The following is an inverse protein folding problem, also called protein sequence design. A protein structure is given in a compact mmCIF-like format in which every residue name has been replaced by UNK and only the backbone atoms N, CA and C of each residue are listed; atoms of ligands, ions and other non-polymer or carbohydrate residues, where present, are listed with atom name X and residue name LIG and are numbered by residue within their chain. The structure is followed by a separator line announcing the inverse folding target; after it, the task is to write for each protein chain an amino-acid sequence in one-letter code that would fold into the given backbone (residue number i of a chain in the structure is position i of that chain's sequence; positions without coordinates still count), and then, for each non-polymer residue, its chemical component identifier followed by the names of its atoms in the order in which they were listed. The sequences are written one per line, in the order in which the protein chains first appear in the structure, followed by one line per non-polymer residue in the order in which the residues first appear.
data_IF_622782320519
#
_entry.id   IF_622782320519
#
_cell.length_a   1.000
_cell.length_b   1.000
_cell.length_c   1.000
_cell.angle_alpha   90.00
_cell.angle_beta   90.00
_cell.angle_gamma   90.00
#
_symmetry.space_group_name_H-M   'P 1'
#
loop_
_entity.id
_entity.type
_entity.pdbx_description
1 polymer ?
#
# COMPACT_ATOMS: atom_id res chain seq x y z
N UNK A 1 12.63 11.41 -9.65
CA UNK A 1 11.88 9.87 -9.81
C UNK A 1 11.20 9.77 -9.23
N UNK A 2 10.25 9.45 -10.04
CA UNK A 2 8.81 8.34 -9.59
C UNK A 2 9.41 6.99 -9.71
N UNK A 3 8.52 6.00 -8.98
CA UNK A 3 8.84 4.72 -8.36
C UNK A 3 7.64 4.16 -9.02
N UNK A 4 7.07 3.55 -9.73
CA UNK A 4 5.39 3.06 -9.73
C UNK A 4 5.97 1.03 -9.57
N UNK A 5 5.08 0.60 -7.99
CA UNK A 5 5.46 -1.07 -7.81
C UNK A 5 4.14 -1.93 -7.98
N UNK A 6 3.95 -2.52 -9.03
CA UNK A 6 2.71 -3.54 -9.06
C UNK A 6 2.93 -4.89 -9.15
N UNK A 7 2.02 -5.60 -9.01
CA UNK A 7 2.04 -7.54 -9.66
C UNK A 7 1.49 -7.34 -11.01
N UNK A 8 2.21 -7.99 -11.92
CA UNK A 8 1.54 -7.91 -13.52
C UNK A 8 1.32 -9.57 -13.15
N UNK A 9 0.09 -9.88 -13.61
CA UNK A 9 0.04 -11.20 -13.57
C UNK A 9 -0.93 -11.53 -15.30
N UNK A 10 -0.16 -12.75 -16.54
CA UNK A 10 -0.64 -12.97 -17.64
C UNK A 10 -1.16 -11.89 -18.50
N UNK A 11 -0.05 -10.41 -18.23
CA UNK A 11 -0.61 -9.51 -19.17
C UNK A 11 -1.63 -8.37 -18.52
N UNK A 12 -2.67 -8.74 -17.01
CA UNK A 12 -2.87 -7.92 -16.49
C UNK A 12 -2.60 -7.60 -15.15
N UNK A 13 -2.75 -5.97 -14.86
CA UNK A 13 -2.38 -5.35 -13.80
C UNK A 13 -3.50 -5.26 -12.82
N UNK A 14 -3.43 -5.33 -11.56
CA UNK A 14 -4.36 -4.05 -10.49
C UNK A 14 -4.95 -2.74 -10.76
N UNK A 15 -5.61 -2.49 -10.54
CA UNK A 15 -5.76 -0.77 -11.00
C UNK A 15 -5.23 0.05 -12.37
N UNK A 16 -5.02 -0.89 -13.75
CA UNK A 16 -4.41 -0.48 -14.41
C UNK A 16 -4.98 0.85 -15.11
N UNK A 17 -6.49 1.28 -14.80
CA UNK A 17 -6.13 2.55 -15.25
C UNK A 17 -5.71 4.11 -14.45
N UNK A 18 -5.28 3.33 -13.00
CA UNK A 18 -4.91 4.56 -12.37
C UNK A 18 -3.81 4.92 -12.61
N UNK A 19 -2.75 3.82 -12.88
CA UNK A 19 -1.51 3.51 -13.29
C UNK A 19 -0.98 4.37 -14.49
N UNK A 20 -1.59 4.07 -15.67
CA UNK A 20 -1.34 4.81 -16.82
C UNK A 20 -1.97 6.46 -16.30
N UNK A 21 -3.10 6.92 -15.78
CA UNK A 21 -3.05 7.88 -15.72
C UNK A 21 -1.95 9.15 -14.71
N UNK A 22 -1.46 7.90 -13.58
CA UNK A 22 -0.54 8.74 -12.93
C UNK A 22 0.74 8.68 -13.84
N UNK A 23 1.18 7.73 -15.05
CA UNK A 23 1.97 7.85 -15.78
C UNK A 23 1.83 9.17 -16.38
N UNK A 24 0.84 9.57 -17.40
CA UNK A 24 0.28 10.91 -18.38
C UNK A 24 0.47 11.79 -17.23
N UNK A 25 0.06 12.25 -16.29
CA UNK A 25 0.39 12.74 -15.40
C UNK A 25 1.83 13.54 -15.14
N UNK A 26 2.61 12.51 -15.22
CA UNK A 26 4.43 12.80 -14.90
C UNK A 26 4.62 13.17 -15.93
N UNK A 27 3.88 13.24 -17.99
CA UNK A 27 4.42 14.10 -19.02
C UNK A 27 5.02 11.78 -19.34
N UNK A 28 4.54 11.11 -19.36
CA UNK A 28 5.38 9.74 -20.11
C UNK A 28 4.19 10.21 -20.97
N UNK A 29 5.46 10.25 -22.56
CA UNK A 29 4.84 9.50 -23.89
C UNK A 29 4.17 8.85 -24.08
N UNK A 30 3.17 9.09 -25.23
CA UNK A 30 1.94 8.03 -25.80
C UNK A 30 2.94 7.04 -26.56
N UNK A 31 3.98 6.95 -26.91
CA UNK A 31 4.96 5.89 -27.32
C UNK A 31 5.35 5.50 -26.50
N UNK A 32 6.43 5.69 -25.28
CA UNK A 32 6.69 4.92 -23.93
C UNK A 32 5.61 4.15 -23.28
N UNK A 33 3.95 4.61 -23.19
CA UNK A 33 2.83 4.10 -22.75
C UNK A 33 3.05 3.03 -23.52
N UNK A 34 2.86 3.07 -24.69
CA UNK A 34 2.65 1.89 -25.57
C UNK A 34 3.51 0.87 -25.99
N UNK A 35 5.30 1.47 -25.50
CA UNK A 35 6.11 -0.08 -25.57
C UNK A 35 5.84 -0.58 -24.14
N UNK A 36 5.37 0.26 -23.25
CA UNK A 36 5.09 -0.39 -21.56
C UNK A 36 3.93 -1.24 -21.77
N UNK A 37 3.20 -1.20 -22.40
CA UNK A 37 1.83 -1.78 -22.60
C UNK A 37 2.31 -3.48 -23.61
N UNK A 38 3.24 -3.23 -24.53
CA UNK A 38 3.76 -4.14 -24.99
C UNK A 38 4.36 -4.91 -24.32
N UNK A 39 5.51 -4.43 -23.78
CA UNK A 39 6.48 -5.37 -22.91
C UNK A 39 5.28 -6.19 -21.80
N UNK A 40 4.48 -4.98 -20.99
CA UNK A 40 3.40 -5.59 -20.21
C UNK A 40 2.67 -6.90 -20.40
N UNK A 41 2.16 -7.01 -21.51
CA UNK A 41 1.20 -7.44 -22.13
C UNK A 41 1.71 -9.05 -22.35
N UNK A 42 2.91 -9.44 -22.64
CA UNK A 42 3.87 -10.87 -23.36
C UNK A 42 4.33 -11.18 -21.79
N UNK A 43 3.98 -10.74 -20.13
CA UNK A 43 4.21 -11.35 -19.27
C UNK A 43 3.35 -12.62 -19.03
N UNK A 44 4.40 -13.65 -19.27
CA UNK A 44 4.03 -14.81 -18.79
C UNK A 44 3.90 -15.28 -16.53
N UNK A 45 2.79 -15.46 -16.30
CA UNK A 45 2.81 -15.84 -14.73
C UNK A 45 2.44 -14.56 -14.17
N UNK A 46 2.85 -14.69 -12.44
CA UNK A 46 2.79 -13.59 -12.14
C UNK A 46 4.40 -12.79 -11.91
N UNK A 47 4.54 -11.76 -11.80
CA UNK A 47 6.18 -10.80 -11.41
C UNK A 47 5.44 -9.50 -11.24
N UNK A 48 6.50 -8.99 -10.45
CA UNK A 48 6.43 -7.59 -9.96
C UNK A 48 7.26 -6.81 -10.94
N UNK A 49 6.35 -5.67 -11.40
CA UNK A 49 6.92 -4.40 -12.48
C UNK A 49 7.55 -3.87 -11.19
N UNK A 50 8.59 -3.05 -11.79
CA UNK A 50 8.69 -1.66 -11.21
C UNK A 50 9.27 -0.61 -12.40
N UNK A 51 8.41 0.22 -12.43
CA UNK A 51 8.33 1.26 -13.12
C UNK A 51 8.75 2.74 -12.83
N UNK A 52 10.12 3.12 -12.93
CA UNK A 52 10.61 4.13 -13.10
C UNK A 52 10.66 5.21 -13.86
N UNK A 53 9.96 6.64 -13.45
CA UNK A 53 10.01 7.49 -14.62
C UNK A 53 10.55 8.93 -14.30
N UNK A 54 11.70 9.70 -14.93
CA UNK A 54 12.48 10.59 -14.49
C UNK A 54 13.19 10.71 -15.56
N UNK A 55 13.96 12.44 -15.97
CA UNK A 55 14.29 13.21 -16.75
C UNK A 55 13.75 12.63 -18.12
N UNK A 56 12.70 12.13 -18.25
CA UNK A 56 11.86 11.85 -19.68
C UNK A 56 12.27 10.86 -20.10
N UNK A 57 12.94 9.68 -19.26
CA UNK A 57 12.75 8.35 -19.28
C UNK A 57 11.76 7.24 -18.61
N UNK A 58 11.51 6.57 -19.23
CA UNK A 58 10.52 5.58 -18.70
C UNK A 58 11.50 4.25 -18.62
N UNK A 59 11.40 3.78 -17.81
CA UNK A 59 12.36 2.04 -17.45
C UNK A 59 10.99 1.32 -17.16
N UNK A 60 11.22 -0.36 -17.26
CA UNK A 60 10.74 -1.23 -17.04
C UNK A 60 11.52 -2.40 -16.20
N UNK A 61 11.60 -2.83 -15.30
CA UNK A 61 12.20 -3.56 -14.33
C UNK A 61 10.84 -4.99 -14.24
N UNK A 62 11.31 -5.94 -14.71
CA UNK A 62 10.55 -7.29 -14.44
C UNK A 62 11.27 -8.05 -13.48
N UNK A 63 10.81 -8.34 -12.00
CA UNK A 63 11.45 -9.15 -10.96
C UNK A 63 10.05 -10.37 -11.07
N UNK A 64 11.09 -11.71 -10.49
CA UNK A 64 10.06 -12.60 -9.61
C UNK A 64 9.56 -12.40 -8.87
N UNK A 65 8.07 -12.29 -8.19
CA UNK A 65 7.41 -12.04 -7.25
C UNK A 65 7.47 -13.25 -6.00
N UNK A 66 8.05 -12.86 -5.01
CA UNK A 66 8.40 -13.29 -3.84
C UNK A 66 6.77 -13.69 -2.86
N UNK A 67 6.05 -14.82 -3.05
CA UNK A 67 5.08 -14.71 -1.95
C UNK A 67 5.32 -14.74 -0.68
N UNK A 68 4.67 -12.68 -0.27
CA UNK A 68 4.41 -12.85 1.08
C UNK A 68 3.27 -13.32 1.94
N UNK A 69 3.03 -13.31 2.81
CA UNK A 69 2.12 -13.65 3.86
C UNK A 69 0.90 -12.66 3.35
N UNK A 70 -0.43 -13.30 3.79
CA UNK A 70 -1.70 -12.30 3.73
C UNK A 70 -2.03 -11.53 5.84
N UNK A 71 -0.81 -12.21 6.72
CA UNK A 71 -1.07 -11.28 7.47
C UNK A 71 0.12 -11.29 8.13
N UNK A 72 -0.22 -9.65 9.06
CA UNK A 72 2.04 -9.17 9.01
C UNK A 72 1.99 -8.74 10.68
N UNK A 73 3.38 -9.08 11.05
CA UNK A 73 3.69 -8.44 11.94
C UNK A 73 3.94 -7.27 11.89
N UNK A 74 3.86 -6.14 12.64
CA UNK A 74 4.25 -4.88 12.45
C UNK A 74 5.04 -4.63 13.35
N UNK A 75 5.91 -3.56 13.77
CA UNK A 75 6.26 -3.33 14.76
C UNK A 75 6.00 -1.77 15.26
N UNK A 76 5.43 -1.80 16.63
CA UNK A 76 4.91 -0.73 17.54
C UNK A 76 6.15 0.50 17.29
N UNK A 77 7.17 0.11 17.77
CA UNK A 77 8.56 1.00 17.88
C UNK A 77 7.98 1.77 16.38
N UNK A 78 7.72 3.28 16.14
CA UNK A 78 7.92 3.76 15.54
C UNK A 78 9.21 4.62 14.99
N UNK A 79 10.04 4.21 13.56
CA UNK A 79 11.12 4.97 13.23
C UNK A 79 10.57 5.83 12.81
N UNK A 80 11.09 7.66 13.55
CA UNK A 80 11.41 8.62 13.15
C UNK A 80 11.44 9.03 11.30
N UNK A 81 10.43 9.50 10.93
CA UNK A 81 10.39 9.98 9.37
C UNK A 81 11.14 10.77 8.62
N UNK A 82 12.05 10.16 8.05
CA UNK A 82 13.72 10.79 7.93
C UNK A 82 13.64 11.12 6.28
N UNK A 83 11.96 10.57 5.74
CA UNK A 83 11.73 11.01 3.96
C UNK A 83 11.77 12.64 3.84
N UNK A 84 13.14 12.42 3.06
CA UNK A 84 13.42 14.09 2.05
C UNK A 84 11.61 14.09 1.18
N UNK A 85 11.24 13.57 0.52
CA UNK A 85 9.94 13.79 -0.53
C UNK A 85 8.97 12.74 0.07
N UNK A 86 8.16 12.62 1.09
CA UNK A 86 7.53 11.38 1.69
C UNK A 86 6.36 11.73 0.40
N UNK A 87 5.78 13.18 -0.27
CA UNK A 87 4.96 12.85 -1.31
C UNK A 87 5.12 12.15 -2.23
N UNK A 88 6.38 11.42 -2.82
CA UNK A 88 6.87 10.56 -4.04
C UNK A 88 7.48 9.21 -3.44
N UNK A 89 6.98 8.57 -4.37
CA UNK A 89 7.54 7.00 -3.81
C UNK A 89 8.89 7.12 -5.17
N UNK A 90 9.91 6.76 -4.61
CA UNK A 90 11.53 6.32 -5.50
C UNK A 90 12.10 7.24 -4.35
N UNK A 91 12.53 8.44 -4.09
CA UNK A 91 13.95 9.15 -3.64
C UNK A 91 13.97 8.49 -2.35
N UNK A 92 13.72 8.29 -1.24
CA UNK A 92 13.67 7.63 0.04
C UNK A 92 13.97 6.00 -0.03
N UNK A 93 13.85 5.18 -1.03
CA UNK A 93 13.40 3.41 -1.03
C UNK A 93 14.29 3.26 -0.29
N UNK A 94 15.91 3.87 -1.08
CA UNK A 94 16.99 2.95 -0.16
C UNK A 94 17.29 3.59 1.36
N UNK A 95 16.86 4.58 1.99
CA UNK A 95 16.49 4.60 3.59
C UNK A 95 15.44 4.22 4.08
N UNK A 96 14.31 3.47 3.23
CA UNK A 96 12.98 2.67 4.18
C UNK A 96 13.71 1.62 3.91
N UNK A 97 14.26 0.92 2.69
CA UNK A 97 14.84 -0.63 2.70
C UNK A 97 16.13 -0.66 3.69
N UNK A 98 16.38 0.17 4.29
CA UNK A 98 17.85 -0.10 5.59
C UNK A 98 16.74 0.20 6.81
N UNK A 99 15.73 1.06 6.95
CA UNK A 99 14.88 0.90 8.19
C UNK A 99 14.53 -0.43 8.92
N UNK A 100 13.83 -1.11 7.31
CA UNK A 100 13.01 -2.52 7.03
C UNK A 100 14.03 -3.56 7.82
N UNK A 101 15.09 -3.65 6.95
CA UNK A 101 16.47 -4.64 7.29
C UNK A 101 16.47 -4.15 8.63
N UNK A 102 16.67 -3.19 9.35
CA UNK A 102 16.63 -3.34 10.93
C UNK A 102 15.84 -3.59 11.78
N UNK A 103 14.62 -3.99 11.49
CA UNK A 103 13.20 -5.23 12.27
C UNK A 103 13.46 -5.95 12.15
N UNK A 104 13.04 -6.57 13.11
CA UNK A 104 12.73 -7.86 13.35
C UNK A 104 11.38 -8.32 12.72
N UNK A 105 10.93 -7.37 11.84
CA UNK A 105 8.85 -7.32 11.61
C UNK A 105 8.69 -7.37 10.37
N UNK A 106 7.59 -7.86 9.66
CA UNK A 106 7.55 -7.48 8.55
C UNK A 106 7.53 -5.91 7.72
N UNK A 107 7.45 -5.21 8.99
CA UNK A 107 6.79 -3.83 8.62
C UNK A 107 7.12 -2.91 9.84
N UNK A 108 7.28 -1.75 9.55
CA UNK A 108 7.45 -0.86 10.81
C UNK A 108 6.78 0.40 10.81
N UNK A 109 6.36 1.33 11.60
CA UNK A 109 5.95 2.89 11.61
C UNK A 109 6.51 3.75 11.53
N UNK A 110 6.48 4.71 10.77
CA UNK A 110 6.73 6.05 10.80
C UNK A 110 6.15 6.91 11.42
N UNK A 111 7.24 7.64 12.57
CA UNK A 111 6.33 8.70 14.09
C UNK A 111 7.13 10.24 12.75
N UNK A 112 6.23 11.14 12.86
CA UNK A 112 6.33 12.63 12.48
C UNK A 112 7.09 13.33 14.12
N UNK A 113 7.20 14.55 14.02
CA UNK A 113 7.83 15.65 15.36
C UNK A 113 6.60 16.01 15.69
N UNK A 114 5.57 15.20 15.73
CA UNK A 114 4.12 15.43 16.49
C UNK A 114 3.73 14.03 16.72
N UNK A 115 4.62 13.68 17.30
CA UNK A 115 3.97 12.03 17.37
C UNK A 115 2.81 11.43 16.89
N UNK A 116 2.91 11.37 15.42
CA UNK A 116 1.62 11.22 14.87
C UNK A 116 2.38 10.25 13.35
N UNK A 117 2.09 9.28 13.12
CA UNK A 117 1.92 8.19 12.24
C UNK A 117 0.86 8.40 10.97
N UNK A 118 2.23 8.96 10.36
CA UNK A 118 1.68 9.04 8.81
C UNK A 118 1.66 8.05 8.05
N UNK A 119 1.89 7.07 8.26
CA UNK A 119 1.93 5.57 7.45
C UNK A 119 3.45 4.43 7.84
N UNK A 120 3.09 3.25 7.42
CA UNK A 120 3.92 2.43 7.99
C UNK A 120 5.38 2.55 7.47
N UNK A 121 6.77 2.00 6.86
CA UNK A 121 7.70 2.93 6.35
C UNK A 121 7.36 2.39 5.02
N UNK A 122 7.38 1.41 4.52
CA UNK A 122 7.17 1.25 2.50
C UNK A 122 5.67 1.32 2.31
N UNK A 123 4.48 1.32 2.93
CA UNK A 123 3.30 1.19 2.49
C UNK A 123 2.32 1.86 3.36
N UNK A 124 0.96 2.23 2.71
CA UNK A 124 -0.10 3.17 3.60
C UNK A 124 -0.59 2.06 4.45
N UNK A 125 -1.38 2.42 5.59
CA UNK A 125 -2.61 2.23 6.38
C UNK A 125 -3.48 2.62 6.74
N UNK A 126 -4.74 1.57 6.39
CA UNK A 126 -5.66 2.05 7.18
C UNK A 126 -6.13 0.80 8.54
N UNK A 127 -7.38 1.50 9.05
CA UNK A 127 -7.80 1.05 10.22
C UNK A 127 -9.60 0.94 9.54
N UNK A 128 -10.15 -0.18 9.98
CA UNK A 128 -11.68 -0.77 10.24
C UNK A 128 -12.28 -0.75 11.64
N UNK A 129 -13.01 0.19 12.07
CA UNK A 129 -13.75 0.31 13.50
C UNK A 129 -14.78 -0.97 13.30
N UNK A 130 -14.68 -1.34 14.46
CA UNK A 130 -15.62 -2.65 14.49
C UNK A 130 -17.10 -2.01 15.17
N UNK A 131 -18.09 -2.76 14.78
CA UNK A 131 -19.52 -2.16 14.50
C UNK A 131 -20.82 -2.37 13.71
N UNK A 132 -21.90 -1.94 13.91
CA UNK A 132 -22.77 -2.19 12.91
C UNK A 132 -22.72 -1.84 11.35
N UNK A 133 -21.97 -0.35 11.94
CA UNK A 133 -21.90 0.64 10.53
C UNK A 133 -20.18 1.16 11.04
N UNK A 134 -19.52 -0.09 10.05
CA UNK A 134 -17.97 0.15 10.10
C UNK A 134 -16.99 1.09 10.09
N UNK A 135 -16.51 2.08 10.12
CA UNK A 135 -15.92 3.39 9.67
C UNK A 135 -14.24 3.01 9.19
N UNK A 136 -13.85 2.82 8.11
CA UNK A 136 -12.94 3.11 7.48
C UNK A 136 -11.86 4.44 7.42
N UNK A 137 -11.04 4.09 7.75
CA UNK A 137 -10.46 5.59 8.05
C UNK A 137 -8.84 5.22 7.60
N UNK A 138 -8.40 6.53 7.01
CA UNK A 138 -6.95 6.55 6.11
C UNK A 138 -6.42 8.03 6.60
N UNK A 139 -5.19 7.91 6.04
CA UNK A 139 -4.30 9.00 6.61
C UNK A 139 -4.27 9.68 5.72
N UNK A 140 -4.85 10.72 6.06
CA UNK A 140 -4.68 12.45 5.48
C UNK A 140 -3.32 12.87 5.96
N UNK A 141 -2.47 12.55 6.41
CA UNK A 141 -1.01 13.41 7.01
C UNK A 141 -0.37 13.59 6.01
N UNK A 142 0.13 15.46 5.63
CA UNK A 142 0.45 15.67 4.55
C UNK A 142 1.54 14.90 4.00
N UNK A 143 2.39 13.99 4.88
CA UNK A 143 3.45 13.03 4.60
C UNK A 143 3.26 11.84 4.12
N UNK A 144 2.15 11.60 4.16
CA UNK A 144 1.34 10.23 3.76
C UNK A 144 1.63 10.38 2.00
N UNK A 145 2.32 9.02 1.58
CA UNK A 145 2.92 8.99 0.09
C UNK A 145 1.33 8.69 -0.65
N UNK A 146 0.80 9.37 -1.47
CA UNK A 146 0.17 8.62 -2.60
C UNK A 146 0.25 7.50 -2.73
N UNK A 147 -0.99 6.26 -2.79
CA UNK A 147 -0.72 5.32 -3.53
C UNK A 147 -2.05 4.74 -4.04
N UNK A 148 -1.63 4.45 -5.07
CA UNK A 148 -2.71 3.34 -6.19
C UNK A 148 -3.34 2.47 -5.71
N UNK A 149 -3.13 1.39 -4.98
CA UNK A 149 -3.65 0.22 -4.49
C UNK A 149 -3.89 0.76 -3.14
N UNK A 150 -4.23 1.76 -2.65
CA UNK A 150 -4.62 1.91 -1.36
C UNK A 150 -6.40 2.71 -2.13
N UNK A 151 -5.66 3.69 -2.92
CA UNK A 151 -7.18 4.14 -3.51
C UNK A 151 -7.95 2.90 -4.15
N UNK A 152 -7.17 2.40 -4.77
CA UNK A 152 -8.18 0.97 -5.41
C UNK A 152 -8.70 0.26 -4.28
N UNK A 153 -8.23 -0.11 -2.52
CA UNK A 153 -8.35 -1.13 -1.98
C UNK A 153 -9.56 -0.01 -1.20
N UNK A 154 -9.77 1.05 -0.82
CA UNK A 154 -10.26 1.91 -0.70
C UNK A 154 -11.99 2.35 -1.10
N UNK A 155 -11.97 2.37 -2.52
CA UNK A 155 -13.02 1.95 -3.84
C UNK A 155 -13.78 0.81 -3.59
N UNK A 156 -13.06 -0.18 -3.42
CA UNK A 156 -13.90 -1.32 -3.58
C UNK A 156 -14.42 -1.59 -2.41
N UNK A 157 -13.99 -0.87 -1.03
CA UNK A 157 -14.69 -0.89 0.59
C UNK A 157 -15.96 0.39 0.66
N UNK A 158 -15.73 1.43 -0.21
CA UNK A 158 -16.62 2.14 -0.56
C UNK A 158 -17.94 1.67 -1.64
N UNK A 159 -17.29 0.59 -2.40
CA UNK A 159 -18.61 0.05 -2.87
C UNK A 159 -19.12 -1.10 -2.25
N UNK A 160 -18.76 -1.62 -1.40
CA UNK A 160 -19.43 -2.45 -0.30
C UNK A 160 -19.89 -1.95 0.60
N UNK A 161 -20.06 -0.70 0.38
CA UNK A 161 -20.99 -0.09 1.35
C UNK A 161 -20.07 0.87 2.95
N UNK A 162 -18.59 1.12 3.11
CA UNK A 162 -18.19 1.43 4.18
C UNK A 162 -18.39 2.67 4.20
N UNK A 163 -18.39 3.52 5.29
CA UNK A 163 -17.78 4.92 5.52
C UNK A 163 -16.18 5.23 5.83
N UNK A 164 -15.96 5.74 4.53
CA UNK A 164 -14.39 6.56 4.90
C UNK A 164 -14.25 7.42 5.31
N UNK A 165 -13.52 7.65 6.03
CA UNK A 165 -12.87 8.95 6.91
C UNK A 165 -11.45 9.46 6.64
N UNK A 166 -10.57 10.56 6.79
CA UNK A 166 -9.92 10.82 7.11
C UNK A 166 -8.81 11.23 8.67
N UNK A 167 -8.01 10.45 8.47
CA UNK A 167 -7.21 11.06 9.91
C UNK A 167 -5.88 12.31 9.59
N UNK A 168 -6.23 13.36 9.75
CA UNK A 168 -6.11 14.63 9.11
C UNK A 168 -4.45 15.18 9.47
N UNK A 169 -4.75 14.70 10.55
CA UNK A 169 -3.07 14.49 11.40
C UNK A 169 -2.53 13.29 11.74
N UNK A 170 -2.46 11.64 10.63
CA UNK A 170 -2.08 11.19 11.02
C UNK A 170 -2.87 9.70 12.14
N UNK A 171 -2.28 8.80 12.22
CA UNK A 171 -3.12 8.33 13.50
C UNK A 171 -1.94 7.98 14.66
N UNK A 172 -2.35 7.59 15.81
CA UNK A 172 -1.33 7.52 17.20
C UNK A 172 -1.60 5.70 17.08
N UNK A 173 0.26 5.24 17.29
CA UNK A 173 0.09 4.16 17.53
C UNK A 173 -0.99 3.31 18.53
N UNK A 174 -1.72 3.49 19.49
CA UNK A 174 -2.89 3.25 20.09
C UNK A 174 -3.72 2.88 19.88
N UNK A 175 -4.32 3.95 18.54
CA UNK A 175 -5.33 3.84 17.66
C UNK A 175 -5.20 2.89 16.79
N UNK A 176 -3.82 2.11 15.98
CA UNK A 176 -4.01 1.57 15.22
C UNK A 176 -3.43 -0.10 16.35
N UNK A 177 -3.32 0.01 17.22
CA UNK A 177 -3.02 -1.45 17.44
C UNK A 177 -4.54 -1.88 18.46
N UNK A 178 -5.47 -0.73 18.63
CA UNK A 178 -7.20 -0.91 19.24
C UNK A 178 -7.98 -1.04 18.22
N UNK A 179 -7.31 -0.78 16.87
CA UNK A 179 -8.46 -0.96 15.58
C UNK A 179 -7.83 -2.37 14.66
N UNK A 180 -9.17 -3.25 13.92
CA UNK A 180 -8.28 -3.79 12.53
C UNK A 180 -7.65 -3.03 11.50
N UNK A 181 -6.10 -3.07 11.95
CA UNK A 181 -5.51 -2.36 10.60
C UNK A 181 -4.82 -3.34 9.78
N UNK A 182 -4.85 -2.73 8.45
CA UNK A 182 -4.26 -3.32 7.36
C UNK A 182 -3.21 -2.28 6.85
N UNK A 183 -2.02 -3.34 6.12
CA UNK A 183 -1.19 -2.52 5.51
C UNK A 183 -1.56 -2.89 4.07
N UNK A 184 -1.19 -1.76 3.34
CA UNK A 184 -2.09 -1.78 1.85
C UNK A 184 -0.43 -1.97 0.87
N UNK A 185 -0.10 -2.91 0.63
CA UNK A 185 1.10 -3.68 0.35
C UNK A 185 1.12 -3.09 -1.57
N UNK A 186 1.46 -2.61 -2.13
CA UNK A 186 1.29 -2.02 -3.85
C UNK A 186 1.47 -3.48 -4.96
N UNK A 187 1.64 -4.42 -4.32
CA UNK A 187 2.18 -5.48 -5.24
C UNK A 187 1.06 -6.78 -4.99
N UNK A 188 1.06 -6.88 -3.30
CA UNK A 188 0.18 -7.63 -2.77
C UNK A 188 -1.04 -7.61 -2.71
N UNK A 189 -1.32 -5.96 -2.35
CA UNK A 189 -2.83 -5.49 -1.97
C UNK A 189 -3.07 -5.78 -0.45
N UNK A 190 -4.27 -5.91 0.19
CA UNK A 190 -3.87 -5.70 1.22
C UNK A 190 -3.94 -6.66 2.45
N UNK A 191 -3.12 -6.53 3.27
CA UNK A 191 -2.50 -7.66 4.81
C UNK A 191 -2.92 -7.57 5.59
N UNK A 192 -3.67 -8.12 6.37
CA UNK A 192 -3.65 -7.97 7.80
C UNK A 192 -2.76 -7.80 9.16
N UNK A 193 -2.62 -6.84 9.67
CA UNK A 193 -2.25 -6.95 10.81
C UNK A 193 -2.02 -7.54 11.99
N UNK A 194 -1.65 -9.22 12.11
CA UNK A 194 -2.45 -9.73 13.11
C UNK A 194 -1.55 -10.41 14.37
N UNK A 195 -0.39 -8.96 14.26
CA UNK A 195 0.44 -8.82 15.25
C UNK A 195 1.28 -7.69 15.25
N UNK A 196 1.56 -7.04 16.78
CA UNK A 196 2.03 -5.77 17.06
C UNK A 196 3.19 -6.26 17.80
N UNK A 197 4.78 -5.94 17.00
CA UNK A 197 5.57 -6.80 18.14
C UNK A 197 6.08 -4.76 19.30
N UNK A 198 6.06 -5.07 19.93
CA UNK A 198 6.19 -4.13 21.34
C UNK A 198 7.46 -4.33 22.23
N UNK A 199 8.81 -3.21 21.77
CA UNK A 199 9.61 -3.44 22.60
C UNK A 199 9.65 -5.12 22.84
N UNK A 200 9.87 -5.48 22.20
CA UNK A 200 10.30 -7.57 21.41
C UNK A 200 9.16 -8.55 21.58
N UNK A 201 8.38 -7.39 22.55
CA UNK A 201 6.88 -8.36 23.17
C UNK A 201 5.68 -8.55 21.31
N UNK A 202 5.28 -9.77 21.46
CA UNK A 202 4.47 -9.85 20.44
C UNK A 202 2.83 -9.69 21.13
N UNK A 203 2.08 -8.67 21.02
CA UNK A 203 1.02 -8.18 21.47
C UNK A 203 0.08 -8.68 20.22
N UNK A 204 -1.32 -9.34 20.46
CA UNK A 204 -2.12 -9.59 19.01
C UNK A 204 -2.81 -8.38 18.65
N UNK A 205 -3.07 -8.43 17.37
CA UNK A 205 -3.78 -7.38 16.58
C UNK A 205 -5.12 -7.82 16.47
N UNK A 206 -5.90 -6.72 16.97
CA UNK A 206 -7.18 -6.56 16.66
C UNK A 206 -8.30 -6.89 15.52
N UNK A 207 -9.01 -7.85 15.15
CA UNK A 207 -10.27 -8.12 14.48
C UNK A 207 -11.33 -8.03 14.46
N UNK A 208 -11.54 -7.10 13.52
CA UNK A 208 -12.76 -6.72 13.49
C UNK A 208 -14.19 -7.75 13.49
N UNK A 209 -14.32 -8.51 14.35
CA UNK A 209 -15.31 -9.61 14.77
C UNK A 209 -17.08 -9.13 13.48
N UNK A 210 -17.75 -8.49 13.95
CA UNK A 210 -18.17 -7.64 13.30
C UNK A 210 -17.85 -6.27 12.80
N UNK A 211 -17.67 -6.77 11.06
CA UNK A 211 -17.68 -5.97 10.07
C UNK A 211 -18.93 -5.18 9.07
N UNK A 212 -20.22 -5.25 9.99
CA UNK A 212 -20.91 -4.86 9.09
C UNK A 212 -21.29 -5.10 7.42
N UNK A 213 -20.76 -6.23 7.30
CA UNK A 213 -20.92 -7.07 5.63
C UNK A 213 -19.83 -6.49 5.11
N UNK A 214 -18.73 -5.65 5.34
CA UNK A 214 -17.52 -5.01 4.72
C UNK A 214 -16.54 -6.72 4.53
N UNK A 215 -15.90 -6.39 2.87
CA UNK A 215 -15.07 -7.72 2.80
C UNK A 215 -13.97 -7.72 3.54
N UNK A 216 -13.40 -9.06 3.38
CA UNK A 216 -12.18 -9.14 3.98
C UNK A 216 -11.19 -9.10 3.47
N UNK A 217 -9.69 -8.49 4.11
CA UNK A 217 -8.55 -8.16 3.05
C UNK A 217 -7.90 -9.15 2.35
N UNK A 218 -8.32 -10.45 2.12
CA UNK A 218 -8.18 -11.59 1.49
C UNK A 218 -9.51 -11.37 0.46
N UNK A 219 -10.34 -10.82 0.93
CA UNK A 219 -11.85 -11.14 -0.43
C UNK A 219 -11.61 -9.50 -1.51
N UNK A 220 -10.91 -8.48 -0.76
CA UNK A 220 -10.98 -7.58 -1.02
C UNK A 220 -9.79 -8.20 -2.45
N UNK A 221 -8.37 -8.38 -1.79
CA UNK A 221 -7.20 -8.74 -2.80
C UNK A 221 -8.35 -9.60 -4.06
N UNK A 222 -9.08 -10.45 -3.79
CA UNK A 222 -9.87 -11.24 -4.45
C UNK A 222 -10.70 -10.44 -5.78
N UNK A 223 -11.30 -9.58 -5.25
CA UNK A 223 -12.21 -8.28 -5.73
C UNK A 223 -11.74 -7.51 -7.06
N UNK A 224 -10.55 -7.18 -6.54
CA UNK A 224 -9.53 -6.12 -7.31
C UNK A 224 -8.92 -6.99 -8.08
N UNK A 225 -8.51 -7.98 -8.39
CA UNK A 225 -8.20 -9.25 -9.07
C UNK A 225 -9.01 -9.52 -10.40
N UNK A 226 -10.13 -9.74 -9.95
CA UNK A 226 -11.34 -10.02 -10.75
C UNK A 226 -11.36 -8.88 -11.77
N UNK A 227 -10.99 -7.64 -11.22
CA UNK A 227 -10.93 -6.08 -11.84
C UNK A 227 -9.90 -5.84 -13.00
N UNK A 228 -8.74 -6.67 -13.11
CA UNK A 228 -7.35 -6.38 -13.31
C UNK A 228 -7.59 -6.23 -14.81
N UNK A 229 -7.02 -5.43 -15.21
CA UNK A 229 -7.28 -5.48 -17.03
C UNK A 229 -5.87 -5.52 -17.67
N UNK A 230 -5.52 -5.28 -18.99
CA UNK A 230 -4.36 -5.52 -19.87
C UNK A 230 -4.41 -3.80 -19.62
N UNK A 231 -2.89 -2.87 -19.35
CA UNK A 231 -2.22 -1.55 -19.48
C UNK A 231 -1.91 -0.87 -20.43
#
# INVERSE_FOLDING_TARGET
MHVFTFAVSEGTVVDAPAYLRALRELGVSSADLNRLRVDLAVVSGTRKAIVEVGHGVVSLTLRPLAPLPDEVVLSATAVRDQRTHPEVCGPDLGWQRSCLAALGTHEGLLIDASSRIPQAIAAPLLTISTGESPVVTVSGHPRTTPSIALDGVVDVLREAGAVVTDAPRGFRVYDLMHAETWLIDPVHGARLVTTWREYGVDVPGRIALNRGGLPTHREINKMRWARAQAI
#
